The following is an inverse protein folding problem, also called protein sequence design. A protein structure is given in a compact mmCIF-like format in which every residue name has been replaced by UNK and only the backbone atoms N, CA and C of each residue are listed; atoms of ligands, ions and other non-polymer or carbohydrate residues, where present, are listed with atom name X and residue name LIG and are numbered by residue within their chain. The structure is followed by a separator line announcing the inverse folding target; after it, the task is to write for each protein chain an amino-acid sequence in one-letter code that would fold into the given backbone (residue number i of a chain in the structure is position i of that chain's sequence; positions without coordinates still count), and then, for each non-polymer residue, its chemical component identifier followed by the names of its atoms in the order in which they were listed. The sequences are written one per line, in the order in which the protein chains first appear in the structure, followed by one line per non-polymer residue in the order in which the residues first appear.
data_IF_628271790048
#
_entry.id   IF_628271790048
#
_cell.length_a   1.000
_cell.length_b   1.000
_cell.length_c   1.000
_cell.angle_alpha   90.00
_cell.angle_beta   90.00
_cell.angle_gamma   90.00
#
_symmetry.space_group_name_H-M   'P 1'
#
loop_
_entity.id
_entity.type
_entity.pdbx_description
1 polymer ?
#
# COMPACT_ATOMS: atom_id res chain seq x y z
N UNK A 1 -15.92 -15.96 9.62
CA UNK A 1 -15.86 -13.90 10.68
C UNK A 1 -16.04 -14.37 12.06
N UNK A 2 -15.07 -13.64 12.59
CA UNK A 2 -14.89 -13.74 14.04
C UNK A 2 -15.20 -11.88 14.16
N UNK A 3 -16.39 -11.70 14.68
CA UNK A 3 -16.63 -10.48 15.16
C UNK A 3 -16.01 -10.24 16.41
N UNK A 4 -15.33 -9.42 16.92
CA UNK A 4 -14.33 -9.16 18.23
C UNK A 4 -15.42 -7.89 18.68
N UNK A 5 -16.06 -8.78 19.73
CA UNK A 5 -17.01 -8.15 20.81
C UNK A 5 -16.26 -7.87 22.19
N UNK A 6 -15.75 -6.40 22.04
CA UNK A 6 -15.32 -6.08 23.25
C UNK A 6 -14.75 -4.87 23.18
N UNK A 7 -14.12 -4.19 24.39
CA UNK A 7 -13.87 -2.61 24.20
C UNK A 7 -12.26 -2.20 23.22
N UNK A 8 -12.71 -1.94 22.19
CA UNK A 8 -11.95 -1.52 21.31
C UNK A 8 -10.11 -0.89 21.67
N UNK A 9 -9.33 -1.50 21.43
CA UNK A 9 -7.84 -1.64 21.78
C UNK A 9 -7.20 0.07 21.79
N UNK A 10 -6.63 0.35 22.97
CA UNK A 10 -6.70 1.96 22.67
C UNK A 10 -5.86 1.95 21.62
N UNK A 11 -4.81 1.41 20.70
CA UNK A 11 -3.87 1.29 19.20
C UNK A 11 -4.83 0.91 18.33
N UNK A 12 -6.05 1.36 18.40
CA UNK A 12 -6.82 1.04 17.20
C UNK A 12 -6.40 1.94 15.99
N UNK A 13 -5.67 1.32 15.12
CA UNK A 13 -5.53 2.30 13.59
C UNK A 13 -4.38 3.07 13.76
N UNK A 14 -3.82 2.79 14.99
CA UNK A 14 -2.29 4.00 14.76
C UNK A 14 -1.26 2.84 14.23
N UNK A 15 -0.83 3.73 12.66
CA UNK A 15 0.59 3.18 12.17
C UNK A 15 1.21 3.29 13.25
N UNK A 16 2.22 1.76 13.20
CA UNK A 16 3.19 1.78 14.01
C UNK A 16 4.26 2.65 13.24
N UNK A 17 4.89 3.45 14.04
CA UNK A 17 6.15 4.07 13.46
C UNK A 17 7.32 3.42 14.36
N UNK A 18 8.15 3.31 13.44
CA UNK A 18 9.26 2.50 13.31
C UNK A 18 10.31 3.09 14.45
N UNK A 19 10.42 2.36 15.66
CA UNK A 19 11.19 3.07 17.03
C UNK A 19 12.38 2.49 16.40
N UNK A 20 13.80 3.79 16.14
CA UNK A 20 14.50 3.73 15.95
C UNK A 20 15.30 2.99 17.34
N UNK A 21 16.70 2.40 16.86
CA UNK A 21 17.35 1.86 17.90
C UNK A 21 18.23 3.21 18.25
N UNK A 22 18.10 2.94 19.67
CA UNK A 22 18.25 3.95 20.88
C UNK A 22 20.02 4.64 20.28
N UNK A 23 20.08 6.09 20.20
CA UNK A 23 20.63 6.80 19.71
C UNK A 23 20.77 8.53 20.16
N UNK A 24 20.33 8.83 21.15
CA UNK A 24 20.95 10.07 22.26
C UNK A 24 19.99 11.52 21.51
N UNK A 25 18.87 11.67 23.07
CA UNK A 25 18.37 13.23 23.22
C UNK A 25 17.37 13.55 22.20
N UNK A 26 16.09 13.00 23.02
CA UNK A 26 15.12 13.82 23.29
C UNK A 26 14.45 15.28 22.77
N UNK A 27 13.49 14.76 22.35
CA UNK A 27 11.91 16.07 22.11
C UNK A 27 11.25 15.56 22.72
N UNK A 28 10.13 16.08 23.34
CA UNK A 28 8.86 15.87 24.47
C UNK A 28 7.74 15.47 23.27
N UNK A 29 7.31 13.63 23.89
CA UNK A 29 6.06 13.29 23.15
C UNK A 29 5.74 12.55 24.90
N UNK A 30 4.23 13.10 24.91
CA UNK A 30 3.27 12.77 26.05
C UNK A 30 3.76 11.22 26.66
N UNK A 31 3.58 11.30 28.32
CA UNK A 31 4.58 9.69 28.84
C UNK A 31 2.75 8.70 28.11
N UNK A 32 3.49 7.67 27.88
CA UNK A 32 3.20 6.29 27.54
C UNK A 32 3.52 5.64 28.85
N UNK A 33 2.60 5.46 29.81
CA UNK A 33 3.05 4.87 31.13
C UNK A 33 3.47 3.41 30.47
N UNK A 34 4.89 3.02 30.83
CA UNK A 34 5.64 2.12 30.81
C UNK A 34 4.88 0.87 31.19
N UNK A 35 4.30 -0.24 30.21
CA UNK A 35 2.96 -1.13 31.24
C UNK A 35 4.47 -2.37 31.30
N UNK A 36 4.41 -2.55 32.67
CA UNK A 36 6.10 -3.03 32.89
C UNK A 36 5.14 -4.41 33.35
N UNK A 37 5.21 -5.52 32.46
CA UNK A 37 4.77 -7.00 32.05
C UNK A 37 5.39 -7.75 33.19
N UNK A 38 5.09 -8.14 34.34
CA UNK A 38 6.12 -8.89 35.17
C UNK A 38 6.03 -10.32 35.02
N UNK A 39 4.47 -10.91 34.26
CA UNK A 39 4.10 -11.91 34.36
C UNK A 39 4.31 -12.68 32.98
N UNK A 40 5.64 -13.98 33.35
CA UNK A 40 5.99 -14.55 31.78
C UNK A 40 4.58 -15.12 31.13
N UNK A 41 3.63 -15.37 31.49
CA UNK A 41 2.70 -15.77 30.39
C UNK A 41 1.78 -14.85 29.86
N UNK A 42 1.88 -13.52 30.42
CA UNK A 42 1.16 -12.17 29.81
C UNK A 42 2.14 -11.96 28.91
N UNK A 43 3.74 -11.86 28.92
CA UNK A 43 4.30 -11.34 28.51
C UNK A 43 4.48 -12.40 27.02
N UNK A 44 4.43 -13.73 27.28
CA UNK A 44 4.35 -14.34 25.84
C UNK A 44 3.38 -14.14 25.19
N UNK A 45 1.85 -14.27 25.48
CA UNK A 45 0.77 -13.90 24.74
C UNK A 45 0.85 -12.16 23.97
N UNK A 46 1.61 -11.24 24.67
CA UNK A 46 1.66 -10.24 24.25
C UNK A 46 2.84 -9.80 23.08
N UNK A 47 3.87 -11.00 23.39
CA UNK A 47 4.84 -11.39 22.09
C UNK A 47 4.58 -11.62 20.85
N UNK A 48 3.28 -12.77 20.71
CA UNK A 48 2.39 -13.10 20.04
C UNK A 48 2.09 -12.33 19.06
N UNK A 49 1.21 -11.55 19.63
CA UNK A 49 0.09 -10.51 19.22
C UNK A 49 1.08 -9.58 18.28
N UNK A 50 2.31 -9.09 19.19
CA UNK A 50 3.01 -7.93 18.42
C UNK A 50 3.85 -8.71 17.31
N UNK A 51 3.72 -9.99 16.90
CA UNK A 51 4.51 -10.94 15.70
C UNK A 51 3.25 -10.90 14.84
N UNK A 52 2.55 -11.21 15.44
CA UNK A 52 1.10 -11.30 14.39
C UNK A 52 0.89 -10.17 13.68
N UNK A 53 0.61 -8.78 14.57
CA UNK A 53 0.43 -7.14 13.79
C UNK A 53 1.69 -7.21 13.16
N UNK A 54 2.93 -7.73 13.11
CA UNK A 54 4.46 -7.32 12.69
C UNK A 54 4.34 -7.80 11.20
N UNK A 55 3.92 -9.37 11.31
CA UNK A 55 3.48 -9.88 9.51
C UNK A 55 2.56 -9.24 9.22
N UNK A 56 1.08 -8.60 9.48
CA UNK A 56 -0.08 -8.38 8.74
C UNK A 56 0.43 -6.67 7.70
N UNK A 57 1.55 -5.85 8.79
CA UNK A 57 2.02 -4.47 8.83
C UNK A 57 3.41 -4.01 8.15
N UNK A 58 3.58 -4.78 7.71
CA UNK A 58 4.83 -5.28 6.53
C UNK A 58 4.67 -3.43 5.78
N UNK A 59 5.49 -2.64 6.12
CA UNK A 59 5.75 -1.50 5.55
C UNK A 59 6.98 -0.99 4.93
N UNK A 60 7.65 -1.68 3.92
CA UNK A 60 9.04 -1.01 3.28
C UNK A 60 9.42 0.26 4.03
N UNK A 61 11.05 0.17 4.21
CA UNK A 61 11.69 1.11 4.64
C UNK A 61 11.37 2.45 3.89
N UNK A 62 11.34 3.47 4.04
CA UNK A 62 11.68 4.93 3.34
C UNK A 62 10.30 5.04 2.59
N UNK A 63 9.31 4.26 3.17
CA UNK A 63 8.17 4.69 2.68
C UNK A 63 7.40 5.77 3.09
N UNK A 64 7.07 7.04 2.32
CA UNK A 64 6.35 7.80 2.63
C UNK A 64 4.81 7.41 2.69
N UNK A 65 3.88 6.86 2.11
CA UNK A 65 2.98 6.49 2.20
C UNK A 65 2.33 5.30 1.46
N UNK A 66 1.08 5.61 1.24
CA UNK A 66 0.48 4.46 0.02
C UNK A 66 -0.56 5.34 -0.52
N UNK A 67 -0.15 4.70 -1.78
CA UNK A 67 -1.53 5.63 -3.03
C UNK A 67 -2.18 4.10 -3.73
N UNK A 68 -3.57 4.47 -3.92
CA UNK A 68 -4.28 3.66 -4.41
C UNK A 68 -4.81 4.28 -6.20
N UNK A 69 -4.35 3.63 -7.25
CA UNK A 69 -4.63 4.45 -8.42
C UNK A 69 -5.52 3.30 -9.17
N UNK A 70 -6.74 4.00 -9.55
CA UNK A 70 -8.18 3.44 -10.29
C UNK A 70 -7.91 3.46 -11.76
N UNK A 71 -7.49 2.52 -12.73
CA UNK A 71 -7.30 2.91 -14.07
C UNK A 71 -9.00 2.05 -14.86
N UNK A 72 -9.74 3.53 -14.88
CA UNK A 72 -10.98 2.95 -15.09
C UNK A 72 -11.03 3.14 -16.81
N UNK A 73 -10.90 3.94 -17.44
CA UNK A 73 -11.02 3.88 -18.73
C UNK A 73 -9.89 4.92 -19.89
N UNK A 74 -9.99 5.02 -20.96
CA UNK A 74 -9.27 6.15 -21.66
C UNK A 74 -9.94 6.47 -22.97
N UNK A 75 -9.91 7.70 -23.60
CA UNK A 75 -9.94 8.30 -24.78
C UNK A 75 -8.93 8.04 -26.26
N UNK A 76 -8.64 7.56 -26.27
CA UNK A 76 -7.48 7.68 -27.44
C UNK A 76 -7.63 8.70 -28.77
N UNK A 77 -6.99 8.76 -29.42
CA UNK A 77 -7.14 9.98 -30.52
C UNK A 77 -6.46 8.96 -31.73
N UNK A 78 -5.69 7.77 -31.81
CA UNK A 78 -5.22 6.90 -32.24
C UNK A 78 -6.02 6.49 -32.88
N UNK A 79 -5.97 5.83 -33.80
CA UNK A 79 -7.10 4.85 -34.94
C UNK A 79 -6.62 4.00 -35.46
N UNK A 80 -6.22 2.75 -35.28
CA UNK A 80 -5.41 1.63 -36.06
C UNK A 80 -6.10 1.36 -37.60
N UNK A 81 -7.62 1.91 -37.68
CA UNK A 81 -8.34 1.93 -38.45
C UNK A 81 -8.61 0.77 -38.58
N UNK A 82 -8.30 -0.31 -39.66
CA UNK A 82 -8.81 -1.72 -40.12
C UNK A 82 -8.64 -2.58 -39.19
N UNK A 83 -7.18 -2.13 -38.60
CA UNK A 83 -6.44 -3.12 -37.77
C UNK A 83 -7.00 -2.77 -36.39
N UNK A 84 -7.56 -4.31 -35.25
CA UNK A 84 -7.64 -4.10 -33.86
C UNK A 84 -6.81 -3.50 -33.52
N UNK A 85 -7.39 -2.66 -31.98
CA UNK A 85 -6.20 -2.19 -31.13
C UNK A 85 -7.18 -3.15 -29.85
N UNK A 86 -5.59 -3.92 -28.98
CA UNK A 86 -6.44 -4.34 -28.01
C UNK A 86 -5.08 -3.70 -27.26
N UNK A 87 -5.66 -2.53 -26.17
CA UNK A 87 -4.99 -1.85 -25.75
C UNK A 87 -4.67 -2.27 -23.61
N UNK A 88 -3.90 -2.40 -23.41
CA UNK A 88 -3.15 -2.12 -21.85
C UNK A 88 -2.43 -1.01 -21.30
N UNK A 89 -2.85 -0.85 -20.18
CA UNK A 89 -1.87 -0.06 -19.46
C UNK A 89 -0.61 -0.30 -18.25
N UNK A 90 0.28 0.27 -18.41
CA UNK A 90 1.65 0.10 -17.50
C UNK A 90 1.93 1.47 -16.77
N UNK A 91 1.72 0.88 -15.63
CA UNK A 91 2.21 2.25 -14.62
C UNK A 91 3.08 1.85 -13.64
N UNK A 92 4.09 2.97 -13.63
CA UNK A 92 5.21 2.87 -12.92
C UNK A 92 5.14 4.02 -11.62
N UNK A 93 5.17 3.23 -10.35
CA UNK A 93 5.34 3.70 -9.19
C UNK A 93 6.71 3.64 -8.45
N UNK A 94 7.98 4.71 -8.57
CA UNK A 94 8.96 4.23 -8.59
C UNK A 94 9.89 3.39 -9.06
N UNK A 95 10.47 1.97 -8.46
CA UNK A 95 10.75 0.96 -8.87
C UNK A 95 9.99 -0.03 -9.12
N UNK A 96 8.20 0.19 -9.13
CA UNK A 96 7.11 -0.70 -8.90
C UNK A 96 6.72 -0.50 -10.34
N UNK A 97 6.67 -1.64 -11.00
CA UNK A 97 5.86 -1.65 -12.34
C UNK A 97 4.60 -2.63 -12.10
N UNK A 98 3.01 -2.44 -12.68
CA UNK A 98 1.99 -2.83 -13.08
C UNK A 98 1.52 -2.60 -14.18
N UNK A 99 0.24 -3.77 -14.11
CA UNK A 99 -0.17 -3.31 -15.37
C UNK A 99 -1.43 -4.04 -15.56
N UNK A 100 -2.13 -3.59 -16.28
CA UNK A 100 -3.93 -3.71 -16.45
C UNK A 100 -4.03 -4.92 -17.74
N UNK A 101 -4.87 -5.46 -17.03
CA UNK A 101 -5.56 -6.44 -18.53
C UNK A 101 -5.64 -5.87 -19.74
N UNK A 102 -4.98 -6.72 -20.78
CA UNK A 102 -5.76 -6.29 -22.09
C UNK A 102 -6.74 -6.23 -22.59
N UNK A 103 -7.48 -5.40 -22.76
CA UNK A 103 -8.80 -4.88 -23.56
C UNK A 103 -9.54 -5.16 -24.69
N UNK A 104 -9.30 -6.70 -24.91
CA UNK A 104 -9.18 -7.16 -26.36
C UNK A 104 -10.71 -6.44 -27.27
N UNK A 105 -10.30 -5.90 -28.36
CA UNK A 105 -10.95 -4.70 -29.16
C UNK A 105 -11.52 -3.87 -28.89
N UNK A 106 -10.49 -3.49 -27.61
CA UNK A 106 -11.11 -2.15 -27.17
C UNK A 106 -11.05 -0.71 -27.96
N UNK A 107 -10.51 -0.79 -29.31
CA UNK A 107 -10.45 0.53 -29.91
C UNK A 107 -9.82 2.07 -29.26
N UNK A 108 -10.44 2.67 -29.57
CA UNK A 108 -10.47 4.10 -29.17
C UNK A 108 -10.69 4.69 -27.57
N UNK A 109 -11.86 3.31 -26.88
CA UNK A 109 -12.33 3.69 -25.59
C UNK A 109 -12.30 2.25 -25.03
N UNK A 110 -10.74 1.76 -24.54
CA UNK A 110 -10.58 0.77 -23.81
C UNK A 110 -11.25 1.26 -22.19
N UNK A 111 -11.44 0.44 -21.38
CA UNK A 111 -11.92 -0.04 -20.06
C UNK A 111 -11.57 -0.68 -19.16
N UNK A 112 -10.80 -0.86 -18.17
CA UNK A 112 -9.77 -1.72 -17.62
C UNK A 112 -10.86 -1.65 -15.80
N UNK A 113 -11.35 -0.57 -15.71
CA UNK A 113 -11.59 -1.19 -14.28
C UNK A 113 -10.79 -1.29 -13.21
N UNK A 114 -9.55 -1.33 -13.31
CA UNK A 114 -8.14 -2.16 -12.21
C UNK A 114 -7.64 -0.98 -11.28
N UNK A 115 -8.04 -1.53 -10.27
CA UNK A 115 -7.58 -1.00 -8.86
C UNK A 115 -6.04 -1.64 -8.67
N UNK A 116 -4.83 -1.02 -8.45
CA UNK A 116 -3.92 -0.88 -7.78
C UNK A 116 -3.41 -0.89 -6.45
N UNK A 117 -2.31 -1.37 -5.70
CA UNK A 117 -2.18 -0.99 -4.26
C UNK A 117 -0.83 -0.51 -4.95
N UNK A 118 0.24 0.97 -4.08
CA UNK A 118 1.42 1.19 -3.97
C UNK A 118 2.24 1.40 -3.16
N UNK A 119 3.15 1.14 -2.65
CA UNK A 119 4.13 1.88 -1.45
C UNK A 119 4.68 2.88 -2.53
N UNK A 120 4.56 4.60 -1.59
CA UNK A 120 5.20 5.49 -2.17
C UNK A 120 6.18 6.08 -1.68
N UNK A 121 7.86 5.70 -1.94
CA UNK A 121 9.49 6.02 -1.55
C UNK A 121 9.49 7.30 -1.42
N UNK A 122 10.08 7.84 0.10
CA UNK A 122 10.89 9.00 -0.23
C UNK A 122 11.10 9.50 -1.74
N UNK A 123 11.60 10.57 -2.19
CA UNK A 123 11.92 11.45 -3.76
C UNK A 123 11.31 10.83 -5.20
N UNK A 124 10.18 9.97 -4.79
CA UNK A 124 9.40 9.51 -5.85
C UNK A 124 8.27 10.42 -6.24
N UNK A 125 8.06 11.85 -6.59
CA UNK A 125 7.30 12.63 -7.44
C UNK A 125 6.52 12.76 -8.67
N UNK A 126 6.93 11.74 -9.06
CA UNK A 126 5.94 11.14 -10.49
C UNK A 126 5.52 10.14 -10.66
N UNK A 127 4.99 9.76 -11.24
CA UNK A 127 4.08 8.43 -11.75
C UNK A 127 3.99 8.78 -13.39
N UNK A 128 4.45 7.87 -13.85
CA UNK A 128 4.38 7.11 -15.03
C UNK A 128 2.89 6.11 -15.75
N UNK A 129 2.61 7.05 -16.58
CA UNK A 129 1.47 5.64 -16.88
C UNK A 129 1.99 5.63 -18.78
N UNK A 130 1.80 4.79 -19.40
CA UNK A 130 2.01 4.41 -20.62
C UNK A 130 0.71 3.05 -21.26
N UNK A 131 0.49 3.83 -22.53
CA UNK A 131 -0.90 2.82 -23.00
C UNK A 131 -0.13 1.81 -24.04
N UNK A 132 -0.03 0.60 -24.00
CA UNK A 132 0.84 -0.18 -24.84
C UNK A 132 -1.05 -0.97 -25.80
N UNK A 133 -0.40 -1.36 -27.21
CA UNK A 133 -1.33 -2.40 -27.39
C UNK A 133 -0.57 -3.55 -27.99
N UNK A 134 -1.08 -4.90 -27.24
CA UNK A 134 -1.00 -6.40 -28.24
C UNK A 134 -1.30 -6.94 -29.48
#
# INVERSE_FOLDING_TARGET
LQLLLGELPPDFLRLALPVAPAGVQQVVARAAVPVVITDPALAAQHNLIQAQHAFYSFVPPNTRGRISITVVEAKLAKNYGIIRMDPYCRIRVGNAVFETQVHAKGGKAPRWDYIMNAYLPHGVESIYLQIYDE
#
